data_IF_399666874231
#
_entry.id   IF_399666874231
#
_cell.length_a   1.000
_cell.length_b   1.000
_cell.length_c   1.000
_cell.angle_alpha   90.00
_cell.angle_beta   90.00
_cell.angle_gamma   90.00
#
_symmetry.space_group_name_H-M   'P 1'
#
loop_
_entity.id
_entity.type
_entity.pdbx_description
1 polymer ?
#
# COMPACT_ATOMS: atom_id res chain seq x y z
N UNK A 1 9.86 -61.07 35.51
CA UNK A 1 11.46 -61.34 36.06
C UNK A 1 11.97 -59.67 35.92
N UNK A 2 12.20 -59.37 37.50
CA UNK A 2 12.34 -58.08 38.13
C UNK A 2 13.59 -57.77 37.40
N UNK A 3 14.57 -56.29 37.25
CA UNK A 3 15.82 -56.25 37.81
C UNK A 3 15.60 -54.39 37.13
N UNK A 4 14.80 -53.42 37.83
CA UNK A 4 15.83 -52.48 38.57
C UNK A 4 17.39 -51.87 38.28
N UNK A 5 17.22 -50.42 38.04
CA UNK A 5 18.67 -49.19 38.67
C UNK A 5 19.00 -48.20 38.47
N UNK A 6 18.39 -46.95 39.29
CA UNK A 6 19.06 -45.97 39.33
C UNK A 6 19.79 -44.99 38.18
N UNK A 7 19.35 -43.47 38.28
CA UNK A 7 19.58 -42.34 38.76
C UNK A 7 21.40 -42.18 38.86
N UNK A 8 21.24 -40.54 38.39
CA UNK A 8 22.52 -39.61 39.02
C UNK A 8 21.57 -38.67 38.74
N UNK A 9 22.08 -37.87 39.78
CA UNK A 9 20.92 -36.48 40.16
C UNK A 9 22.51 -36.13 39.95
N UNK A 10 22.67 -34.07 39.67
CA UNK A 10 23.35 -33.24 39.94
C UNK A 10 23.22 -31.89 40.30
N UNK A 11 22.88 -31.45 41.29
CA UNK A 11 22.56 -30.68 42.05
C UNK A 11 23.72 -29.94 42.61
N UNK A 12 24.33 -28.48 42.50
CA UNK A 12 24.50 -27.72 42.79
C UNK A 12 24.60 -26.01 42.52
N UNK A 13 24.46 -25.10 43.52
CA UNK A 13 23.96 -23.91 43.86
C UNK A 13 25.02 -22.67 43.84
N UNK A 14 24.38 -21.65 44.09
CA UNK A 14 24.97 -20.23 45.07
C UNK A 14 25.82 -19.21 44.09
N UNK A 15 25.74 -17.82 44.04
CA UNK A 15 25.52 -16.70 45.30
C UNK A 15 24.91 -15.31 44.93
N UNK A 16 24.30 -15.21 45.26
CA UNK A 16 23.88 -13.50 45.88
C UNK A 16 24.98 -12.47 46.13
N UNK A 17 24.99 -11.72 45.66
CA UNK A 17 25.02 -10.26 45.96
C UNK A 17 24.44 -8.81 45.90
N UNK A 18 23.66 -8.45 47.35
CA UNK A 18 23.24 -7.44 47.07
C UNK A 18 24.44 -6.43 47.56
N UNK A 19 23.90 -4.92 47.32
CA UNK A 19 24.45 -3.58 47.81
C UNK A 19 23.70 -2.29 47.24
N UNK A 20 22.67 -1.97 48.30
CA UNK A 20 22.58 -0.13 47.99
C UNK A 20 23.83 0.71 47.72
N UNK A 21 23.78 2.27 47.67
CA UNK A 21 22.51 3.13 48.11
C UNK A 21 22.46 4.30 47.63
N UNK A 22 21.86 5.31 47.68
CA UNK A 22 21.75 6.55 46.79
C UNK A 22 22.73 7.73 46.78
N UNK A 23 22.37 9.15 45.61
CA UNK A 23 22.94 9.87 45.98
C UNK A 23 22.37 11.24 45.26
N UNK A 24 21.76 11.85 46.44
CA UNK A 24 20.64 12.81 45.80
C UNK A 24 21.64 14.13 45.81
N UNK A 25 21.29 15.59 45.14
CA UNK A 25 21.69 17.08 45.18
C UNK A 25 22.35 17.04 44.20
N UNK A 26 22.02 18.72 43.59
CA UNK A 26 21.19 19.01 43.89
C UNK A 26 20.95 20.42 42.22
N UNK A 27 20.49 21.27 42.69
CA UNK A 27 19.45 22.47 41.43
C UNK A 27 20.58 23.07 41.19
N UNK A 28 21.27 23.57 40.45
CA UNK A 28 21.38 25.13 40.02
C UNK A 28 20.94 25.32 38.33
N UNK A 29 20.32 25.78 38.16
CA UNK A 29 19.79 26.41 36.47
C UNK A 29 20.69 27.14 36.32
N UNK A 30 21.41 27.22 34.87
CA UNK A 30 22.17 28.07 34.03
C UNK A 30 21.39 28.41 32.76
N UNK A 31 21.00 29.77 33.24
CA UNK A 31 20.40 30.77 32.07
C UNK A 31 21.50 30.54 31.22
N UNK A 32 21.00 30.09 29.35
CA UNK A 32 22.18 31.10 28.21
C UNK A 32 21.11 31.52 27.37
N UNK A 33 21.33 32.59 28.04
CA UNK A 33 20.32 33.90 26.61
C UNK A 33 21.56 33.72 25.24
N UNK A 34 20.84 33.08 24.46
CA UNK A 34 21.17 33.81 22.87
C UNK A 34 19.90 33.08 21.77
N UNK A 35 18.97 33.67 21.01
CA UNK A 35 19.75 35.04 19.93
C UNK A 35 18.90 34.51 19.12
N UNK A 36 17.60 34.82 18.28
CA UNK A 36 17.50 35.02 16.85
C UNK A 36 17.89 33.66 15.87
N UNK A 37 17.26 33.53 15.13
CA UNK A 37 16.97 33.17 13.79
C UNK A 37 15.65 32.94 13.34
N UNK A 38 14.38 33.09 12.94
CA UNK A 38 13.52 32.64 12.11
C UNK A 38 13.65 31.82 11.09
N UNK A 39 12.98 30.18 10.81
CA UNK A 39 13.09 29.55 10.27
C UNK A 39 11.82 29.66 9.95
N UNK A 40 11.06 30.11 8.62
CA UNK A 40 10.09 29.42 8.07
C UNK A 40 10.09 28.07 7.43
N UNK A 41 9.47 27.23 7.87
CA UNK A 41 9.44 26.19 7.56
C UNK A 41 8.43 26.21 6.32
N UNK A 42 8.97 26.45 5.44
CA UNK A 42 8.14 26.49 4.04
C UNK A 42 8.33 24.51 3.95
N UNK A 43 6.62 24.25 4.07
CA UNK A 43 6.07 23.18 3.94
C UNK A 43 5.99 23.15 2.15
N UNK A 44 7.24 22.27 2.08
CA UNK A 44 7.18 21.73 0.45
C UNK A 44 5.98 21.06 0.36
N UNK A 45 5.07 21.72 -0.45
CA UNK A 45 3.66 20.57 -1.08
C UNK A 45 4.80 19.36 -2.14
N UNK A 46 4.15 18.62 -1.31
CA UNK A 46 4.57 17.53 -2.14
C UNK A 46 3.54 17.49 -3.53
N UNK A 47 4.38 17.72 -4.94
CA UNK A 47 3.60 17.77 -5.71
C UNK A 47 2.83 16.18 -6.14
N UNK A 48 1.23 16.55 -6.32
CA UNK A 48 0.88 15.76 -6.59
C UNK A 48 1.06 14.61 -7.45
N UNK A 49 0.67 13.78 -7.47
CA UNK A 49 0.89 12.50 -8.78
C UNK A 49 0.02 13.02 -10.25
N UNK A 50 0.70 13.77 -11.22
CA UNK A 50 -0.08 14.16 -12.46
C UNK A 50 -0.78 14.80 -11.76
N UNK A 51 -0.69 16.27 -11.77
CA UNK A 51 -0.98 17.36 -11.62
C UNK A 51 -2.10 18.06 -13.06
N UNK A 52 -2.90 17.90 -13.41
CA UNK A 52 -4.09 18.00 -14.16
C UNK A 52 -5.16 17.15 -14.86
N UNK A 53 -5.67 16.89 -13.85
CA UNK A 53 -7.26 16.12 -13.70
C UNK A 53 -7.48 15.53 -13.20
N UNK A 54 -6.78 15.03 -11.76
CA UNK A 54 -7.15 14.48 -10.85
C UNK A 54 -8.19 15.86 -9.90
N UNK A 55 -8.64 16.76 -10.63
CA UNK A 55 -9.91 17.77 -10.01
C UNK A 55 -10.85 17.24 -10.17
N UNK A 56 -11.03 16.10 -10.04
CA UNK A 56 -12.82 15.40 -10.35
C UNK A 56 -12.86 14.23 -8.85
N UNK A 57 -11.57 13.92 -8.20
CA UNK A 57 -11.37 12.77 -6.84
C UNK A 57 -11.01 13.37 -5.88
N UNK A 58 -11.09 15.02 -5.82
CA UNK A 58 -11.11 15.68 -4.50
C UNK A 58 -12.58 15.74 -4.42
N UNK A 59 -13.15 15.92 -3.09
CA UNK A 59 -14.32 16.26 -2.90
C UNK A 59 -14.33 17.85 -3.01
N UNK A 60 -15.51 18.18 -4.01
CA UNK A 60 -15.28 19.86 -4.09
C UNK A 60 -16.11 19.98 -2.64
N UNK A 61 -15.41 20.43 -1.81
CA UNK A 61 -15.68 20.99 -0.36
C UNK A 61 -17.08 22.66 -0.63
N UNK A 62 -16.81 22.95 -1.66
CA UNK A 62 -17.83 24.36 -1.95
C UNK A 62 -19.19 23.91 -2.48
N UNK A 63 -19.20 22.40 -3.71
CA UNK A 63 -20.28 22.14 -4.25
C UNK A 63 -20.66 20.90 -2.71
N UNK A 64 -20.12 20.82 -2.12
CA UNK A 64 -20.68 19.70 -1.08
C UNK A 64 -21.76 20.84 0.14
N UNK A 65 -20.88 21.93 0.40
CA UNK A 65 -21.69 22.77 1.38
C UNK A 65 -22.76 22.91 1.05
N UNK A 66 -23.43 23.51 -0.64
CA UNK A 66 -24.09 24.29 -1.04
C UNK A 66 -25.08 23.31 -1.30
N UNK A 67 -25.09 21.77 -2.00
CA UNK A 67 -25.71 20.62 -2.57
C UNK A 67 -26.31 19.76 -1.69
N UNK A 68 -25.69 19.68 -0.63
CA UNK A 68 -25.85 18.71 0.31
C UNK A 68 -25.49 16.84 -0.04
N UNK A 69 -25.12 16.74 -1.69
CA UNK A 69 -25.03 15.66 -1.96
C UNK A 69 -23.59 15.69 -2.91
N UNK A 70 -22.88 14.75 -2.55
CA UNK A 70 -21.70 14.09 -3.40
C UNK A 70 -22.33 13.19 -4.32
N UNK A 71 -21.26 12.96 -5.39
CA UNK A 71 -21.69 11.61 -6.68
C UNK A 71 -21.98 10.58 -5.92
N UNK A 72 -22.00 9.93 -4.74
CA UNK A 72 -22.28 9.01 -4.41
C UNK A 72 -23.85 8.69 -3.71
N UNK A 73 -24.43 9.90 -3.76
CA UNK A 73 -26.42 10.01 -3.22
C UNK A 73 -26.44 10.20 -1.71
N UNK A 74 -27.42 10.73 -1.33
CA UNK A 74 -27.73 10.89 -0.12
C UNK A 74 -27.31 10.29 0.86
N UNK A 75 -26.73 10.34 1.51
CA UNK A 75 -25.75 9.97 2.72
C UNK A 75 -25.88 10.55 3.97
N UNK A 76 -26.10 9.84 4.99
CA UNK A 76 -26.52 10.21 5.84
C UNK A 76 -24.80 10.86 7.01
N UNK A 77 -24.73 10.89 8.66
CA UNK A 77 -24.12 11.61 8.90
C UNK A 77 -23.16 10.42 9.77
N UNK A 78 -23.10 9.31 9.24
CA UNK A 78 -22.70 8.28 10.09
C UNK A 78 -21.93 7.25 8.54
N UNK A 79 -22.91 7.32 7.48
CA UNK A 79 -22.42 6.27 6.37
C UNK A 79 -21.51 6.79 5.64
N UNK A 80 -20.39 6.64 5.42
CA UNK A 80 -18.92 6.70 4.33
C UNK A 80 -18.94 7.86 3.79
N UNK A 81 -19.51 8.82 4.08
CA UNK A 81 -19.70 10.24 3.44
C UNK A 81 -18.68 11.49 3.71
N UNK A 82 -17.28 11.08 3.63
CA UNK A 82 -16.24 11.66 3.55
C UNK A 82 -15.19 11.17 3.18
N UNK A 83 -14.64 9.78 3.37
CA UNK A 83 -13.86 8.64 3.13
C UNK A 83 -13.54 8.95 1.13
N UNK A 84 -12.35 9.62 1.13
CA UNK A 84 -11.90 9.89 -0.34
C UNK A 84 -11.37 8.41 -0.57
N UNK A 85 -11.73 7.91 -2.27
CA UNK A 85 -11.02 7.00 -2.49
C UNK A 85 -9.85 6.86 -2.65
N UNK A 86 -8.71 5.90 -2.18
CA UNK A 86 -7.32 5.53 -2.32
C UNK A 86 -6.66 6.16 -3.65
N UNK A 87 -5.68 6.47 -3.41
CA UNK A 87 -5.11 7.13 -4.76
C UNK A 87 -3.71 6.30 -5.10
N UNK A 88 -4.22 4.85 -5.52
CA UNK A 88 -3.59 4.10 -6.46
C UNK A 88 -2.59 4.15 -7.70
N UNK A 89 -2.85 4.98 -8.09
CA UNK A 89 -2.59 5.50 -9.41
C UNK A 89 -2.95 4.69 -10.58
N UNK A 90 -3.30 3.93 -10.42
CA UNK A 90 -3.91 3.31 -11.50
C UNK A 90 -5.21 4.15 -12.39
N UNK A 91 -4.54 3.83 -13.23
CA UNK A 91 -6.09 4.36 -14.64
C UNK A 91 -6.35 3.00 -15.58
N UNK A 92 -7.47 2.08 -15.18
CA UNK A 92 -8.09 1.21 -16.65
C UNK A 92 -8.14 2.07 -17.72
N UNK A 93 -7.60 0.88 -18.56
CA UNK A 93 -8.06 1.30 -20.05
C UNK A 93 -9.13 1.42 -20.20
N UNK A 94 -9.91 2.41 -21.10
CA UNK A 94 -11.63 2.83 -21.56
C UNK A 94 -11.58 1.63 -22.64
N UNK A 95 -12.82 0.56 -22.53
CA UNK A 95 -13.23 -0.60 -23.09
C UNK A 95 -12.64 -1.68 -22.21
N UNK A 96 -11.40 -1.60 -21.43
CA UNK A 96 -11.04 -2.88 -20.76
C UNK A 96 -11.47 -2.97 -19.55
N UNK A 97 -11.98 -4.23 -18.60
CA UNK A 97 -12.08 -4.71 -17.53
C UNK A 97 -11.03 -5.32 -16.89
N UNK A 98 -10.86 -5.32 -15.51
CA UNK A 98 -10.71 -5.91 -14.88
C UNK A 98 -11.07 -7.51 -14.68
N UNK A 99 -10.07 -8.54 -15.63
CA UNK A 99 -11.06 -10.26 -15.69
C UNK A 99 -10.24 -10.89 -14.41
N UNK A 100 -10.53 -11.86 -13.59
CA UNK A 100 -10.01 -12.93 -13.03
C UNK A 100 -10.70 -14.02 -13.32
N UNK A 101 -9.81 -14.81 -14.05
CA UNK A 101 -10.33 -16.43 -13.92
C UNK A 101 -10.54 -17.06 -12.62
N UNK A 102 -11.82 -17.65 -12.43
CA UNK A 102 -12.17 -18.29 -11.16
C UNK A 102 -11.51 -19.52 -10.73
N UNK A 103 -11.23 -20.03 -11.89
CA UNK A 103 -10.34 -21.64 -12.14
C UNK A 103 -8.86 -21.67 -11.68
N UNK A 104 -7.80 -20.65 -12.61
CA UNK A 104 -6.55 -20.74 -12.48
C UNK A 104 -5.86 -19.18 -11.45
N UNK A 105 -7.28 -18.45 -11.17
CA UNK A 105 -6.65 -17.12 -10.35
C UNK A 105 -6.32 -16.07 -10.88
N UNK A 106 -5.67 -16.31 -11.90
CA UNK A 106 -5.13 -15.38 -12.75
C UNK A 106 -5.71 -14.16 -13.22
N UNK A 107 -5.63 -12.49 -12.48
CA UNK A 107 -5.83 -11.42 -12.85
C UNK A 107 -5.21 -10.89 -13.90
N UNK A 108 -6.29 -10.30 -14.58
CA UNK A 108 -5.75 -9.44 -15.92
C UNK A 108 -6.12 -8.15 -15.92
N UNK A 109 -5.66 -7.23 -15.95
CA UNK A 109 -5.73 -5.70 -16.25
C UNK A 109 -4.81 -5.06 -16.81
N UNK A 110 -5.41 -4.08 -18.32
CA UNK A 110 -4.89 -3.40 -19.05
C UNK A 110 -5.12 -1.95 -18.06
N UNK A 111 -3.77 -1.43 -17.71
CA UNK A 111 -3.47 0.02 -17.16
C UNK A 111 -2.63 1.07 -18.61
N UNK A 112 -3.26 2.16 -18.31
CA UNK A 112 -2.44 3.30 -18.58
C UNK A 112 -1.67 3.65 -17.90
N UNK A 113 -0.44 4.02 -18.72
CA UNK A 113 1.36 4.47 -18.01
C UNK A 113 1.59 5.50 -18.96
N UNK A 114 2.52 6.69 -18.30
CA UNK A 114 3.29 7.73 -18.91
C UNK A 114 4.56 7.13 -19.70
N UNK A 115 5.19 7.18 -20.68
CA UNK A 115 5.82 7.04 -21.66
C UNK A 115 6.75 7.83 -20.91
N UNK A 116 8.18 7.83 -21.30
CA UNK A 116 9.05 8.51 -21.23
C UNK A 116 9.38 9.69 -22.03
N UNK A 117 8.80 9.92 -23.15
CA UNK A 117 7.98 11.36 -24.02
C UNK A 117 7.60 12.17 -23.56
N UNK A 118 6.75 11.46 -23.01
CA UNK A 118 5.64 12.34 -21.83
C UNK A 118 4.34 12.01 -22.65
N UNK A 119 4.05 10.72 -23.95
CA UNK A 119 2.85 10.28 -24.11
C UNK A 119 2.25 8.88 -23.28
N UNK A 120 1.14 8.58 -23.53
CA UNK A 120 0.57 7.44 -23.02
C UNK A 120 0.63 6.20 -23.65
N UNK A 121 0.93 4.99 -22.79
CA UNK A 121 0.78 3.53 -23.28
C UNK A 121 -0.58 3.08 -22.26
N UNK A 122 -0.46 1.72 -23.45
CA UNK A 122 -1.01 0.80 -22.12
C UNK A 122 -0.57 -0.33 -21.80
N UNK A 123 -0.29 -0.82 -20.55
CA UNK A 123 0.58 -1.84 -20.07
C UNK A 123 -0.63 -3.10 -19.43
N UNK A 124 -0.25 -4.41 -19.90
CA UNK A 124 -0.91 -5.44 -19.25
C UNK A 124 -0.47 -6.08 -18.38
N UNK A 125 -0.66 -5.42 -17.05
CA UNK A 125 -0.88 -6.33 -15.34
C UNK A 125 -1.37 -7.32 -15.25
N UNK A 126 -0.64 -8.22 -14.73
CA UNK A 126 -1.12 -9.83 -14.49
C UNK A 126 -0.55 -10.45 -12.96
N UNK A 127 -1.69 -11.13 -12.31
CA UNK A 127 -0.69 -11.84 -11.18
C UNK A 127 -1.74 -12.68 -10.90
N UNK A 128 -1.51 -13.45 -10.52
CA UNK A 128 -2.46 -15.00 -9.80
C UNK A 128 -2.51 -14.78 -8.31
N UNK A 129 -4.24 -14.35 -7.88
CA UNK A 129 -4.52 -14.18 -6.53
C UNK A 129 -5.46 -15.67 -5.64
N UNK A 130 -5.02 -16.28 -4.74
CA UNK A 130 -6.05 -17.22 -4.43
C UNK A 130 -7.56 -16.58 -3.82
N UNK A 131 -7.24 -15.29 -3.81
CA UNK A 131 -8.44 -14.29 -3.05
C UNK A 131 -9.08 -13.70 -3.86
N UNK A 132 -10.48 -14.11 -3.88
CA UNK A 132 -11.66 -13.34 -5.05
C UNK A 132 -11.35 -11.64 -5.31
N UNK A 133 -11.53 -11.23 -6.82
CA UNK A 133 -11.61 -9.98 -7.35
C UNK A 133 -12.34 -8.61 -6.31
N UNK A 134 -11.97 -8.06 -5.84
CA UNK A 134 -12.92 -7.24 -5.36
C UNK A 134 -13.98 -6.34 -5.89
N UNK A 135 -14.67 -5.83 -5.93
CA UNK A 135 -15.90 -5.45 -6.89
C UNK A 135 -16.36 -3.82 -5.39
N UNK A 136 -16.52 -2.64 -6.67
CA UNK A 136 -17.03 -1.34 -6.32
C UNK A 136 -16.24 -0.45 -6.49
N UNK A 137 -16.53 0.70 -6.44
CA UNK A 137 -16.38 2.05 -6.52
C UNK A 137 -15.00 2.67 -5.89
N UNK A 138 -14.52 2.03 -4.45
CA UNK A 138 -13.11 2.03 -3.65
C UNK A 138 -12.24 1.11 -4.85
N UNK A 139 -12.32 0.18 -5.34
CA UNK A 139 -11.40 -0.76 -5.57
C UNK A 139 -10.75 -0.75 -7.10
N UNK A 140 -9.60 -0.80 -7.18
CA UNK A 140 -8.99 -0.42 -8.79
C UNK A 140 -8.77 -1.94 -9.28
N UNK A 141 -7.53 -2.56 -9.56
CA UNK A 141 -7.16 -4.02 -9.31
C UNK A 141 -6.89 -4.29 -8.12
N UNK A 142 -7.61 -4.69 -7.18
CA UNK A 142 -7.53 -5.25 -5.96
C UNK A 142 -8.26 -6.89 -5.75
N UNK A 143 -7.42 -8.13 -5.41
CA UNK A 143 -8.03 -8.85 -5.04
C UNK A 143 -8.07 -9.17 -3.47
N UNK A 144 -9.23 -9.58 -2.89
CA UNK A 144 -9.27 -9.37 -1.13
C UNK A 144 -10.45 -10.80 -0.54
N UNK A 145 -9.88 -11.61 0.64
CA UNK A 145 -10.50 -12.22 1.67
C UNK A 145 -11.51 -11.12 2.24
N UNK A 146 -12.83 -10.93 2.13
CA UNK A 146 -13.71 -10.41 2.74
C UNK A 146 -13.89 -10.69 4.23
N UNK A 147 -13.63 -12.06 4.70
CA UNK A 147 -13.14 -12.23 5.90
C UNK A 147 -12.46 -12.17 6.70
N UNK A 148 -10.74 -11.80 6.19
CA UNK A 148 -9.99 -11.55 6.97
C UNK A 148 -9.09 -10.66 6.51
N UNK A 149 -9.68 -9.97 5.79
CA UNK A 149 -8.78 -8.69 4.76
C UNK A 149 -7.46 -8.68 4.45
N UNK A 150 -6.67 -10.31 4.16
CA UNK A 150 -5.82 -10.62 3.54
C UNK A 150 -5.97 -10.14 2.23
N UNK A 151 -4.68 -9.74 1.12
CA UNK A 151 -5.24 -9.54 -0.32
C UNK A 151 -4.30 -8.82 -1.22
N UNK A 152 -4.17 -8.75 -2.26
CA UNK A 152 -3.30 -8.10 -3.08
C UNK A 152 -3.61 -7.18 -4.18
N UNK A 153 -3.06 -5.84 -4.45
CA UNK A 153 -3.34 -4.72 -4.86
C UNK A 153 -2.74 -4.09 -6.11
N UNK A 154 -3.02 -3.34 -7.46
CA UNK A 154 -2.20 -2.93 -7.75
C UNK A 154 -2.11 -1.41 -7.89
N UNK A 155 -0.69 -0.75 -7.75
CA UNK A 155 -0.51 0.85 -7.52
C UNK A 155 0.92 1.09 -8.48
N UNK A 156 0.70 2.52 -8.85
CA UNK A 156 1.40 2.73 -9.77
C UNK A 156 1.78 3.84 -9.51
N UNK A 157 3.28 4.05 -10.04
CA UNK A 157 4.48 4.87 -8.61
C UNK A 157 4.04 6.69 -10.06
N UNK A 158 4.80 7.72 -9.51
CA UNK A 158 4.83 9.09 -10.15
C UNK A 158 6.55 8.80 -11.09
N UNK A 159 6.61 9.54 -12.14
CA UNK A 159 7.67 9.06 -12.71
C UNK A 159 8.64 8.97 -11.98
N UNK A 160 10.05 7.88 -12.61
CA UNK A 160 10.80 7.64 -12.02
C UNK A 160 12.18 8.30 -12.33
N UNK A 161 11.69 9.38 -13.20
CA UNK A 161 12.79 10.50 -13.61
C UNK A 161 13.63 9.37 -14.38
N UNK A 162 13.28 8.74 -15.19
CA UNK A 162 14.31 7.78 -16.25
C UNK A 162 15.28 6.78 -15.30
N UNK A 163 15.25 6.50 -13.64
CA UNK A 163 15.85 5.53 -13.46
C UNK A 163 15.91 4.38 -14.00
N UNK A 164 16.78 3.56 -13.34
CA UNK A 164 16.39 1.90 -13.58
C UNK A 164 15.66 1.46 -12.00
N UNK A 165 14.62 0.05 -12.17
CA UNK A 165 14.44 -0.40 -10.98
C UNK A 165 15.19 -0.28 -10.04
N UNK A 166 16.51 -0.60 -10.44
CA UNK A 166 17.50 -0.91 -8.77
C UNK A 166 18.03 0.15 -8.50
N UNK A 167 17.86 1.84 -9.17
CA UNK A 167 18.20 2.60 -8.85
C UNK A 167 17.07 3.80 -8.06
N UNK A 168 15.91 3.29 -7.85
CA UNK A 168 15.13 4.16 -7.28
C UNK A 168 14.58 3.45 -6.04
N UNK A 169 15.07 4.96 -5.04
CA UNK A 169 15.35 4.34 -3.58
C UNK A 169 13.49 4.17 -3.13
N UNK A 170 13.87 2.75 -2.33
CA UNK A 170 12.47 2.33 -1.82
C UNK A 170 11.35 3.15 -1.23
N UNK A 171 12.00 4.17 -0.48
CA UNK A 171 11.21 5.27 0.40
C UNK A 171 10.11 5.75 -0.92
N UNK A 172 10.27 5.94 -1.81
CA UNK A 172 9.87 6.40 -3.57
C UNK A 172 8.61 5.51 -3.91
N UNK A 173 8.96 4.26 -3.29
CA UNK A 173 7.59 3.07 -3.82
C UNK A 173 7.16 3.14 -3.19
N UNK A 174 7.13 3.16 -2.09
CA UNK A 174 6.55 3.36 -0.61
C UNK A 174 5.57 4.92 -0.30
N UNK A 175 6.04 5.72 -0.42
CA UNK A 175 5.54 7.11 -0.71
C UNK A 175 3.98 7.42 -0.82
N UNK A 176 3.21 6.75 -2.27
CA UNK A 176 2.14 6.59 -2.34
C UNK A 176 1.71 5.76 -1.67
N UNK A 177 2.15 4.23 -1.41
CA UNK A 177 1.48 3.33 -0.39
C UNK A 177 0.66 3.73 0.37
N UNK A 178 1.94 4.47 1.39
CA UNK A 178 1.81 5.20 3.10
C UNK A 178 1.38 6.48 3.30
N UNK A 179 1.15 6.89 2.08
CA UNK A 179 0.39 8.53 1.77
C UNK A 179 -0.56 8.55 2.82
N UNK A 180 -1.29 9.26 3.49
CA UNK A 180 -2.71 9.61 4.12
C UNK A 180 -3.57 9.55 2.88
N UNK A 181 -3.54 9.26 1.48
CA UNK A 181 -4.33 9.04 0.52
C UNK A 181 -4.13 8.06 0.44
N UNK A 182 -3.21 7.23 0.16
CA UNK A 182 -2.63 5.47 0.19
C UNK A 182 -3.59 4.40 0.73
N UNK A 183 -3.75 3.50 -0.03
CA UNK A 183 -4.51 2.22 0.28
C UNK A 183 -4.72 1.88 1.48
N UNK A 184 -3.48 1.73 2.54
CA UNK A 184 -3.15 1.44 3.85
C UNK A 184 -3.95 2.40 4.79
N UNK A 185 -3.88 3.81 4.54
CA UNK A 185 -4.17 4.65 4.92
C UNK A 185 -6.03 5.20 5.06
N UNK A 186 -6.53 4.46 4.58
CA UNK A 186 -8.19 4.79 4.70
C UNK A 186 -8.93 4.83 5.85
N UNK A 187 -8.60 4.62 7.08
CA UNK A 187 -8.60 4.61 8.57
C UNK A 187 -7.51 5.58 9.43
N UNK A 188 -6.70 6.32 8.99
CA UNK A 188 -5.70 6.70 9.34
C UNK A 188 -3.97 6.30 8.56
N UNK A 189 -2.89 7.41 8.35
CA UNK A 189 -1.53 6.45 8.32
C UNK A 189 -0.97 5.87 8.34
N UNK A 190 -0.47 4.81 8.25
CA UNK A 190 0.01 3.81 8.84
C UNK A 190 1.59 3.86 9.68
N UNK A 191 1.35 3.32 10.59
CA UNK A 191 2.61 3.86 12.10
C UNK A 191 3.76 2.79 11.91
N UNK A 192 4.68 2.65 12.47
CA UNK A 192 5.71 1.46 12.72
C UNK A 192 6.22 0.74 11.48
N UNK A 193 6.47 2.02 10.20
CA UNK A 193 6.83 1.29 8.75
C UNK A 193 8.19 0.78 9.04
N UNK A 194 8.90 -0.37 8.61
CA UNK A 194 9.69 -0.95 8.98
C UNK A 194 10.30 -1.73 7.49
N UNK A 195 10.79 -1.58 7.02
CA UNK A 195 11.29 -2.30 5.28
C UNK A 195 12.54 -3.31 5.95
N UNK A 196 11.98 -4.49 5.81
CA UNK A 196 12.93 -5.65 6.25
C UNK A 196 13.66 -6.16 5.32
N UNK A 197 13.47 -6.39 4.19
CA UNK A 197 14.39 -6.60 3.13
C UNK A 197 13.86 -5.52 1.64
N UNK A 198 14.90 -5.34 1.01
CA UNK A 198 15.16 -4.95 -0.27
C UNK A 198 15.66 -5.34 -1.23
N UNK A 199 15.30 -6.47 -2.02
CA UNK A 199 16.05 -6.87 -3.32
C UNK A 199 15.77 -6.86 -4.73
N UNK A 200 16.43 -6.49 -5.68
CA UNK A 200 16.65 -6.80 -6.99
C UNK A 200 17.04 -8.11 -7.61
N UNK A 201 15.86 -8.55 -8.63
CA UNK A 201 16.13 -9.90 -9.40
C UNK A 201 15.78 -9.17 -10.62
N UNK A 202 16.79 -9.22 -11.45
CA UNK A 202 16.67 -8.69 -12.70
C UNK A 202 15.76 -7.86 -12.81
N UNK A 203 14.54 -7.25 -13.47
CA UNK A 203 13.84 -6.31 -13.61
C UNK A 203 12.54 -5.85 -12.80
N UNK A 204 12.50 -6.52 -11.79
CA UNK A 204 11.88 -6.71 -10.61
C UNK A 204 12.43 -6.30 -9.40
N UNK A 205 12.11 -5.48 -8.42
CA UNK A 205 12.27 -5.12 -7.15
C UNK A 205 11.60 -5.80 -6.13
N UNK A 206 12.03 -6.47 -5.22
CA UNK A 206 10.71 -7.08 -3.87
C UNK A 206 11.28 -6.26 -2.78
N UNK A 207 10.29 -5.30 -1.89
CA UNK A 207 10.44 -5.18 -0.52
C UNK A 207 9.41 -5.97 0.20
N UNK A 208 10.41 -6.59 1.39
CA UNK A 208 9.32 -6.78 2.29
C UNK A 208 8.96 -5.49 3.52
N UNK A 209 8.10 -5.31 4.03
CA UNK A 209 7.79 -4.48 4.70
C UNK A 209 6.76 -4.88 5.95
N UNK A 210 6.63 -4.27 7.00
CA UNK A 210 5.74 -4.67 8.11
C UNK A 210 5.57 -2.94 8.62
N UNK A 211 4.23 -2.69 9.01
CA UNK A 211 3.47 -1.65 9.54
C UNK A 211 2.41 -1.73 9.83
N UNK A 212 1.34 -0.75 11.03
CA UNK A 212 0.50 -1.27 11.23
C UNK A 212 -0.36 0.00 10.82
N UNK A 213 -1.86 -0.72 10.80
CA UNK A 213 -3.21 0.20 10.06
C UNK A 213 -4.23 0.71 11.28
N UNK A 214 -4.89 1.55 11.70
CA UNK A 214 -5.91 1.44 12.38
C UNK A 214 -7.38 1.09 11.69
N UNK A 215 -7.29 0.30 12.47
CA UNK A 215 -8.99 -0.69 12.31
C UNK A 215 -10.27 0.34 13.06
N UNK A 216 -10.85 0.79 11.88
CA UNK A 216 -12.37 1.44 12.42
C UNK A 216 -13.02 0.27 13.48
N UNK A 217 -12.97 -0.88 13.34
CA UNK A 217 -13.86 -1.50 14.15
C UNK A 217 -13.56 -1.78 15.43
N UNK A 218 -12.30 -1.43 15.69
CA UNK A 218 -11.63 -1.93 17.05
C UNK A 218 -10.85 -0.48 17.72
N UNK A 219 -10.94 0.61 16.89
CA UNK A 219 -10.29 1.54 17.07
C UNK A 219 -8.36 1.48 17.61
N UNK A 220 -8.10 0.13 17.45
CA UNK A 220 -6.73 -0.31 17.50
C UNK A 220 -5.72 -0.72 16.19
N UNK A 221 -4.86 -0.41 16.38
CA UNK A 221 -3.87 -0.80 15.47
C UNK A 221 -3.31 -2.33 15.28
N UNK A 222 -3.33 -2.31 13.94
CA UNK A 222 -3.27 -4.13 13.84
C UNK A 222 -1.80 -3.77 12.72
N UNK A 223 -1.18 -4.58 13.76
CA UNK A 223 0.26 -4.53 12.66
C UNK A 223 0.10 -5.71 11.57
N UNK A 224 0.54 -5.37 10.34
CA UNK A 224 0.74 -5.87 8.71
C UNK A 224 1.54 -5.95 8.46
N UNK A 225 2.37 -7.31 7.72
CA UNK A 225 3.46 -7.52 6.94
C UNK A 225 2.64 -7.42 5.45
N UNK A 226 3.94 -6.96 4.72
CA UNK A 226 3.18 -6.84 3.29
C UNK A 226 4.63 -7.25 2.11
N UNK A 227 4.39 -7.21 1.38
CA UNK A 227 5.33 -7.92 0.30
C UNK A 227 5.14 -7.08 -0.86
N UNK A 228 5.70 -6.09 -1.76
CA UNK A 228 6.09 -5.16 -2.73
C UNK A 228 6.64 -6.05 -3.49
N UNK A 229 6.41 -5.88 -4.98
CA UNK A 229 6.81 -6.26 -6.74
C UNK A 229 6.11 -5.54 -6.97
N UNK A 230 7.49 -4.75 -7.61
CA UNK A 230 8.02 -3.37 -8.53
C UNK A 230 8.58 -3.83 -9.50
N UNK A 231 7.93 -3.15 -10.93
CA UNK A 231 8.56 -3.40 -12.38
C UNK A 231 8.80 -2.07 -13.04
N UNK A 232 9.60 -1.95 -14.26
CA UNK A 232 9.14 -0.69 -14.56
C UNK A 232 8.59 -1.16 -16.70
N UNK A 233 7.64 -1.46 -16.53
CA UNK A 233 7.41 -2.17 -18.50
C UNK A 233 8.36 -1.09 -19.48
N UNK A 234 9.18 -1.56 -20.34
CA UNK A 234 9.57 -1.08 -21.35
C UNK A 234 8.84 0.11 -21.91
N UNK A 235 9.58 0.89 -22.35
CA UNK A 235 9.19 2.49 -22.84
C UNK A 235 8.38 3.06 -21.89
N UNK A 236 8.31 2.76 -20.76
CA UNK A 236 7.23 3.39 -19.36
C UNK A 236 8.29 4.41 -18.71
N UNK A 237 7.78 5.46 -18.00
CA UNK A 237 8.81 6.62 -16.95
C UNK A 237 8.11 6.39 -15.61
N UNK A 238 6.98 5.22 -15.21
CA UNK A 238 6.50 4.72 -14.18
C UNK A 238 6.59 3.29 -13.32
N UNK A 239 6.74 2.86 -12.61
CA UNK A 239 7.08 1.54 -11.58
C UNK A 239 5.21 1.09 -11.73
N UNK A 240 5.30 0.20 -11.92
CA UNK A 240 3.74 -0.35 -11.82
C UNK A 240 4.28 -1.79 -10.42
N UNK A 241 3.30 -1.97 -9.58
CA UNK A 241 3.55 -2.13 -8.63
C UNK A 241 2.44 -3.20 -7.84
N UNK A 242 2.46 -4.86 -7.58
CA UNK A 242 2.07 -5.56 -7.06
C UNK A 242 2.49 -5.31 -5.64
N UNK A 243 1.22 -5.21 -4.78
CA UNK A 243 1.64 -5.29 -3.39
C UNK A 243 0.65 -6.30 -2.67
N UNK A 244 1.00 -7.37 -1.82
CA UNK A 244 -0.05 -8.59 -1.25
C UNK A 244 0.19 -8.15 -0.14
N UNK A 245 -0.68 -8.15 1.14
CA UNK A 245 -0.56 -7.84 2.65
C UNK A 245 -1.49 -8.91 3.06
N UNK A 246 -1.24 -9.17 4.60
CA UNK A 246 -2.06 -9.78 5.85
C UNK A 246 -1.85 -9.19 7.01
N UNK A 247 -2.85 -9.54 7.59
CA UNK A 247 -2.49 -9.13 9.54
C UNK A 247 -1.17 -10.30 9.49
N UNK A 248 -0.37 -9.44 10.96
CA UNK A 248 0.93 -10.46 11.26
C UNK A 248 0.55 -11.66 11.50
N UNK A 249 -0.51 -11.41 12.66
CA UNK A 249 -1.10 -13.12 12.54
C UNK A 249 -1.50 -13.78 11.89
N UNK A 250 -1.76 -13.94 10.69
CA UNK A 250 -2.25 -14.23 9.59
C UNK A 250 -1.13 -14.65 8.56
N UNK A 251 -0.29 -13.87 8.50
CA UNK A 251 1.41 -14.32 8.00
C UNK A 251 2.27 -15.14 8.80
N UNK A 252 2.12 -15.14 10.13
CA UNK A 252 2.93 -16.04 10.46
C UNK A 252 1.73 -17.35 10.57
N UNK A 253 0.59 -17.46 9.86
CA UNK A 253 -0.17 -18.74 9.48
C UNK A 253 -0.17 -19.59 8.24
N UNK A 254 0.52 -18.96 7.94
CA UNK A 254 0.71 -19.25 6.18
C UNK A 254 0.41 -17.90 4.86
N UNK A 255 -0.43 -17.13 5.59
CA UNK A 255 -0.77 -16.30 4.62
C UNK A 255 0.48 -15.46 3.69
N UNK A 256 1.60 -15.57 4.24
CA UNK A 256 3.00 -15.35 3.64
C UNK A 256 3.39 -16.24 2.16
N UNK A 257 3.22 -17.58 2.33
CA UNK A 257 3.52 -18.24 0.92
C UNK A 257 2.47 -17.78 -0.12
N UNK A 258 0.98 -17.14 0.23
CA UNK A 258 -0.01 -17.37 -0.85
C UNK A 258 0.26 -15.59 -1.29
N UNK A 259 1.17 -14.89 -0.10
CA UNK A 259 1.24 -13.51 -0.81
C UNK A 259 2.75 -13.70 -1.39
N UNK A 260 3.91 -14.73 -1.28
CA UNK A 260 5.08 -14.82 -1.82
C UNK A 260 4.56 -15.30 -3.49
N UNK A 261 3.59 -16.48 -3.64
CA UNK A 261 3.31 -17.10 -4.76
C UNK A 261 2.77 -15.88 -5.51
N UNK A 262 1.71 -15.22 -5.05
CA UNK A 262 1.03 -14.12 -6.11
C UNK A 262 2.11 -13.10 -6.24
N UNK A 263 2.92 -13.18 -5.73
CA UNK A 263 4.55 -11.37 -5.84
C UNK A 263 5.25 -12.51 -6.56
N UNK A 264 5.63 -13.66 -7.04
CA UNK A 264 6.39 -13.98 -7.85
C UNK A 264 5.53 -14.41 -9.18
N UNK A 265 4.22 -15.02 -9.29
CA UNK A 265 3.59 -14.54 -10.50
C UNK A 265 3.34 -13.22 -11.32
N UNK A 266 3.56 -11.78 -10.29
CA UNK A 266 3.50 -10.61 -11.05
C UNK A 266 4.23 -10.44 -12.29
N UNK A 267 3.27 -9.83 -13.11
CA UNK A 267 4.21 -9.67 -14.96
C UNK A 267 3.47 -7.93 -14.75
N UNK A 268 4.24 -7.34 -15.15
CA UNK A 268 3.76 -6.35 -16.15
C UNK A 268 4.56 -6.00 -17.49
N UNK A 269 3.69 -5.89 -18.68
CA UNK A 269 4.71 -5.89 -19.82
C UNK A 269 3.90 -4.74 -20.53
N UNK A 270 4.48 -4.00 -21.89
CA UNK A 270 3.83 -3.08 -22.76
C UNK A 270 2.78 -3.90 -23.07
N UNK A 271 1.69 -3.53 -23.25
CA UNK A 271 0.28 -4.00 -24.08
C UNK A 271 0.78 -3.92 -25.85
N UNK A 272 0.42 -4.43 -26.27
CA UNK A 272 0.22 -4.67 -27.95
C UNK A 272 -0.56 -3.47 -28.41
N UNK A 273 0.32 -2.77 -29.26
CA UNK A 273 -0.37 -1.73 -30.20
C UNK A 273 -1.49 -1.93 -30.61
N UNK A 274 -2.55 -1.39 -30.41
CA UNK A 274 -3.96 -1.65 -30.67
C UNK A 274 -4.68 -0.02 -30.90
N UNK A 275 -5.60 0.03 -32.15
CA UNK A 275 -6.43 0.92 -32.70
C UNK A 275 -7.59 1.75 -31.63
N UNK A 276 -7.26 0.75 -30.92
CA UNK A 276 -8.10 1.39 -29.46
C UNK A 276 -7.71 2.71 -28.74
N UNK A 277 -8.59 3.65 -28.63
CA UNK A 277 -7.87 5.31 -27.66
C UNK A 277 -7.72 4.79 -26.47
N UNK A 278 -6.24 5.34 -26.02
CA UNK A 278 -5.83 5.48 -24.93
C UNK A 278 -6.58 6.43 -24.07
N UNK A 279 -7.92 6.53 -23.37
CA UNK A 279 -8.37 6.89 -22.88
C UNK A 279 -8.79 6.29 -21.47
N UNK A 280 -8.27 6.92 -20.15
CA UNK A 280 -8.92 6.62 -18.79
C UNK A 280 -10.01 6.19 -18.81
N UNK A 281 -10.84 5.14 -18.47
CA UNK A 281 -12.34 4.56 -18.23
C UNK A 281 -12.66 4.95 -16.90
N UNK A 282 -13.81 5.77 -17.78
CA UNK A 282 -14.73 6.49 -16.34
C UNK A 282 -15.43 6.04 -15.33
N UNK A 283 -15.27 6.47 -14.29
CA UNK A 283 -14.82 6.17 -12.60
C UNK A 283 -16.49 6.22 -12.19
N UNK A 284 -17.45 7.04 -12.70
CA UNK A 284 -18.66 7.09 -12.29
C UNK A 284 -19.16 5.87 -12.50
N UNK A 285 -20.25 5.17 -12.12
CA UNK A 285 -21.30 4.28 -12.70
C UNK A 285 -22.24 4.84 -13.37
N UNK A 286 -22.50 5.19 -14.26
CA UNK A 286 -23.48 5.31 -15.00
C UNK A 286 -24.02 3.83 -14.95
N UNK A 287 -25.19 3.25 -14.83
CA UNK A 287 -25.99 2.36 -14.98
C UNK A 287 -26.35 2.71 -16.30
N UNK A 288 -26.15 2.29 -17.57
CA UNK A 288 -27.18 2.22 -18.36
C UNK A 288 -28.28 1.61 -18.51
N UNK A 289 -29.91 2.36 -18.30
CA UNK A 289 -30.88 2.13 -18.06
C UNK A 289 -30.91 2.23 -19.40
N UNK A 290 -31.05 0.68 -20.14
CA UNK A 290 -31.84 0.81 -21.06
C UNK A 290 -32.74 0.12 -20.89
N UNK A 291 -33.46 1.26 -21.24
CA UNK A 291 -35.38 0.94 -21.99
C UNK A 291 -35.85 1.99 -22.75
#
# INVERSE_FOLDING_TARGET
MTVTSKIFCLLAPFSAGLALEPSLVSRRGMMIKTGAAGMATIFGQTQAAWGAAAVQDSMDVDSFLRSGQDIGGNMGVSSQAGKSRPETGVFLRDGSEVSRDPRSGNVLAEIILQKNDGGKMAALASYSSPWPLATGSFFDVECRDGRNGDGAFLAVTQSVGGKSIADVPDSFLLDNLLAPTGRFSFYGQPTDVKVKKSVTKGDYRLIDLSFATLSQSTQTEIPRKARLVATIPAGSSQAVMMIGSASTTRWNKGSDKEIFQTADSFRAIPAPESSMKLRKKDRGGQALFLD
#
